data_IF_019299724504
#
_entry.id   IF_019299724504
#
_cell.length_a   1.000
_cell.length_b   1.000
_cell.length_c   1.000
_cell.angle_alpha   90.00
_cell.angle_beta   90.00
_cell.angle_gamma   90.00
#
_symmetry.space_group_name_H-M   'P 1'
#
loop_
_entity.id
_entity.type
_entity.pdbx_description
1 polymer ?
#
# COMPACT_ATOMS: atom_id res chain seq x y z
N UNK A 1 30.17 18.88 -57.47
CA UNK A 1 31.64 19.96 -57.02
C UNK A 1 31.71 19.45 -55.69
N UNK A 2 31.99 18.31 -55.04
CA UNK A 2 33.89 18.91 -54.86
C UNK A 2 33.46 19.91 -53.74
N UNK A 3 34.31 20.12 -52.60
CA UNK A 3 35.48 20.15 -52.43
C UNK A 3 35.97 19.64 -50.75
N UNK A 4 36.70 18.74 -50.62
CA UNK A 4 37.10 17.65 -49.39
C UNK A 4 38.15 19.26 -48.89
N UNK A 5 38.46 19.57 -47.55
CA UNK A 5 39.64 19.77 -47.08
C UNK A 5 39.27 19.22 -45.55
N UNK A 6 40.45 18.33 -45.56
CA UNK A 6 40.77 17.50 -44.41
C UNK A 6 42.05 18.41 -43.65
N UNK A 7 42.64 17.59 -42.38
CA UNK A 7 43.54 17.61 -41.40
C UNK A 7 44.29 18.58 -41.08
N UNK A 8 44.63 18.76 -39.35
CA UNK A 8 45.73 17.66 -38.68
C UNK A 8 45.39 17.85 -37.37
N UNK A 9 45.65 17.23 -36.36
CA UNK A 9 45.68 16.93 -35.32
C UNK A 9 46.32 17.59 -34.14
N UNK A 10 46.59 17.73 -33.37
CA UNK A 10 47.21 17.41 -31.49
C UNK A 10 46.60 17.16 -30.18
N UNK A 11 47.10 15.85 -30.05
CA UNK A 11 47.07 15.43 -28.27
C UNK A 11 47.55 16.37 -27.42
N UNK A 12 47.04 16.96 -26.35
CA UNK A 12 47.82 16.72 -24.96
C UNK A 12 46.89 16.25 -23.79
N UNK A 13 47.04 14.93 -23.48
CA UNK A 13 47.08 14.80 -22.07
C UNK A 13 47.32 15.26 -21.08
N UNK A 14 46.51 16.02 -20.23
CA UNK A 14 46.72 16.37 -18.69
C UNK A 14 46.33 15.63 -17.50
N UNK A 15 46.92 15.11 -17.00
CA UNK A 15 46.43 13.81 -15.88
C UNK A 15 47.17 15.10 -14.61
N UNK A 16 46.05 16.14 -13.86
CA UNK A 16 46.80 16.97 -12.67
C UNK A 16 45.98 15.68 -11.99
N UNK A 17 47.33 15.29 -11.05
CA UNK A 17 46.96 14.40 -9.68
C UNK A 17 46.73 15.59 -8.66
N UNK A 18 45.85 16.06 -7.78
CA UNK A 18 45.52 16.68 -6.42
C UNK A 18 46.14 15.98 -5.62
N UNK A 19 47.14 16.77 -4.94
CA UNK A 19 47.52 15.66 -3.52
C UNK A 19 46.54 15.87 -2.32
N UNK A 20 46.59 14.54 -1.27
CA UNK A 20 45.64 14.51 -0.36
C UNK A 20 46.23 15.61 0.91
N UNK A 21 45.64 16.10 1.29
CA UNK A 21 45.70 16.85 2.42
C UNK A 21 45.06 16.29 3.43
N UNK A 22 45.24 15.45 4.44
CA UNK A 22 45.33 15.00 5.69
C UNK A 22 45.55 15.71 6.83
N UNK A 23 44.52 16.39 7.22
CA UNK A 23 44.51 16.74 8.89
C UNK A 23 43.04 17.18 9.30
N UNK A 24 43.13 16.89 10.80
CA UNK A 24 42.78 16.05 11.61
C UNK A 24 41.00 16.46 11.83
N UNK A 25 40.66 15.60 12.99
CA UNK A 25 39.48 15.50 13.44
C UNK A 25 38.44 15.96 13.87
N UNK A 26 37.30 16.70 13.27
CA UNK A 26 36.78 17.16 14.90
C UNK A 26 35.08 16.64 14.12
N UNK A 27 34.23 15.71 15.15
CA UNK A 27 33.32 15.12 14.87
C UNK A 27 32.11 16.02 14.61
N UNK A 28 31.77 16.16 13.54
CA UNK A 28 30.20 16.22 13.10
C UNK A 28 29.50 14.91 12.88
N UNK A 29 28.81 14.96 14.12
CA UNK A 29 27.60 13.69 14.14
C UNK A 29 26.36 14.42 13.17
N UNK A 30 26.73 14.38 11.98
CA UNK A 30 25.60 14.92 11.09
C UNK A 30 24.45 13.54 11.54
N UNK A 31 23.42 15.03 12.12
CA UNK A 31 22.10 13.65 12.43
C UNK A 31 21.62 13.06 10.94
N UNK A 32 21.66 11.95 11.37
CA UNK A 32 21.23 10.79 10.69
C UNK A 32 19.98 11.44 9.67
N UNK A 33 20.48 11.35 8.39
CA UNK A 33 19.45 11.49 7.50
C UNK A 33 17.83 11.02 7.69
N UNK A 34 17.24 11.33 8.29
CA UNK A 34 15.84 10.23 8.83
C UNK A 34 15.90 9.45 7.67
N UNK A 35 15.98 7.87 8.48
CA UNK A 35 15.10 6.84 7.92
C UNK A 35 13.43 7.50 7.71
N UNK A 36 13.01 7.07 6.26
CA UNK A 36 11.64 6.92 5.84
C UNK A 36 10.80 6.69 7.21
N UNK A 37 10.23 7.67 8.02
CA UNK A 37 9.62 7.48 8.88
C UNK A 37 8.56 6.32 8.38
N UNK A 38 8.04 4.92 8.63
CA UNK A 38 7.29 4.04 8.49
C UNK A 38 6.08 4.77 8.89
N UNK A 39 4.76 4.89 8.40
CA UNK A 39 3.45 5.21 8.48
C UNK A 39 2.92 4.37 10.02
N UNK A 40 2.95 4.56 11.09
CA UNK A 40 2.02 4.00 11.88
C UNK A 40 0.86 4.08 11.81
N UNK A 41 0.19 3.25 11.12
CA UNK A 41 -1.20 2.93 10.75
C UNK A 41 -2.11 2.70 11.55
N UNK A 42 -2.02 1.99 12.84
CA UNK A 42 -2.63 1.83 13.37
C UNK A 42 -2.85 2.38 14.70
N UNK A 43 -1.54 3.65 15.18
CA UNK A 43 -1.64 4.27 15.84
C UNK A 43 -2.72 5.36 15.40
N UNK A 44 -2.32 5.90 13.92
CA UNK A 44 -2.94 6.67 13.20
C UNK A 44 -4.73 6.42 13.00
N UNK A 45 -5.00 4.98 13.09
CA UNK A 45 -6.00 4.51 13.10
C UNK A 45 -6.74 5.24 14.16
N UNK A 46 -6.92 4.92 15.80
CA UNK A 46 -7.07 5.55 16.96
C UNK A 46 -7.27 6.24 17.10
N UNK A 47 -6.05 7.25 16.45
CA UNK A 47 -5.88 8.77 16.34
C UNK A 47 -7.34 9.53 15.78
N UNK A 48 -7.44 8.70 14.90
CA UNK A 48 -8.50 9.11 13.88
C UNK A 48 -10.26 8.60 14.37
N UNK A 49 -10.26 8.19 15.39
CA UNK A 49 -11.61 7.73 16.20
C UNK A 49 -12.76 6.25 14.64
N UNK A 50 -11.52 5.61 14.04
CA UNK A 50 -11.66 4.71 13.24
C UNK A 50 -12.05 3.29 13.33
N UNK A 51 -11.54 3.05 14.96
CA UNK A 51 -11.17 1.59 15.63
C UNK A 51 -12.94 0.83 15.36
N UNK A 52 -13.10 -0.46 14.60
CA UNK A 52 -13.87 -0.87 14.59
C UNK A 52 -13.92 -2.43 15.16
N UNK A 53 -14.70 -3.43 15.25
CA UNK A 53 -14.56 -4.36 15.50
C UNK A 53 -14.15 -5.13 14.23
N UNK A 54 -13.46 -6.23 13.85
CA UNK A 54 -13.07 -7.45 12.74
C UNK A 54 -14.17 -7.65 11.72
N UNK A 55 -15.85 -7.74 12.27
CA UNK A 55 -16.97 -8.37 12.29
C UNK A 55 -17.59 -6.53 11.40
N UNK A 56 -17.03 -5.75 11.60
CA UNK A 56 -18.21 -4.46 11.26
C UNK A 56 -17.39 -3.92 10.05
N UNK A 57 -18.03 -5.09 8.99
CA UNK A 57 -17.35 -5.10 7.67
C UNK A 57 -17.97 -3.53 7.11
N UNK A 58 -16.63 -2.59 5.42
CA UNK A 58 -17.23 -1.95 4.97
C UNK A 58 -16.15 -1.35 4.80
N UNK A 59 -16.40 -0.29 4.41
CA UNK A 59 -15.46 0.91 4.31
C UNK A 59 -15.71 2.31 4.83
N UNK A 60 -14.58 3.09 5.31
CA UNK A 60 -14.41 3.37 6.20
C UNK A 60 -13.47 4.78 5.70
N UNK A 61 -13.40 5.98 5.83
CA UNK A 61 -12.41 7.09 5.69
C UNK A 61 -12.30 8.11 6.60
N UNK A 62 -11.37 8.78 6.60
CA UNK A 62 -10.94 9.89 7.36
C UNK A 62 -10.38 11.01 6.49
N UNK A 63 -10.65 12.32 6.50
CA UNK A 63 -9.85 13.15 5.92
C UNK A 63 -8.49 13.88 7.32
N UNK A 64 -7.49 14.06 7.39
CA UNK A 64 -6.57 14.41 8.18
C UNK A 64 -5.18 15.34 7.79
N UNK A 65 -5.08 16.49 8.93
CA UNK A 65 -3.96 17.04 8.43
C UNK A 65 -2.27 16.61 8.99
N UNK A 66 -1.39 16.20 7.92
CA UNK A 66 -0.59 15.12 8.12
C UNK A 66 0.19 15.79 9.32
N UNK A 67 0.54 17.18 9.41
CA UNK A 67 1.07 17.40 10.84
C UNK A 67 0.66 17.61 12.28
N UNK A 68 -0.20 17.46 12.53
CA UNK A 68 -1.37 17.13 13.74
C UNK A 68 -0.72 15.71 13.80
N UNK A 69 -1.15 14.86 12.94
CA UNK A 69 -0.70 13.37 13.35
C UNK A 69 0.34 13.09 13.88
N UNK A 70 1.55 13.29 13.34
CA UNK A 70 2.56 12.84 13.83
C UNK A 70 3.18 11.56 13.80
N UNK A 71 2.00 10.11 13.25
CA UNK A 71 2.30 8.90 13.21
C UNK A 71 2.99 8.75 12.21
N UNK A 72 4.60 8.98 11.89
CA UNK A 72 5.16 8.99 10.91
C UNK A 72 5.00 9.87 9.98
N UNK A 73 4.89 11.29 10.35
CA UNK A 73 4.47 12.59 9.01
C UNK A 73 5.28 13.37 10.57
N UNK A 74 5.79 14.36 9.71
CA UNK A 74 6.53 15.38 10.62
C UNK A 74 5.54 16.49 10.99
N UNK A 75 5.83 16.95 12.28
CA UNK A 75 4.70 17.92 12.88
C UNK A 75 5.03 19.48 12.20
N UNK A 76 6.08 19.80 11.40
CA UNK A 76 6.31 21.34 11.06
C UNK A 76 6.50 21.39 9.48
N UNK A 77 6.49 20.42 8.91
CA UNK A 77 6.80 19.87 7.26
C UNK A 77 5.77 19.29 6.23
N UNK A 78 6.11 19.77 5.18
CA UNK A 78 5.40 19.35 4.23
C UNK A 78 3.68 19.15 4.61
N UNK A 79 3.14 19.83 5.40
CA UNK A 79 1.75 19.46 5.65
C UNK A 79 1.15 19.68 4.52
N UNK A 80 0.01 18.55 4.73
CA UNK A 80 -1.19 18.59 3.53
C UNK A 80 -2.65 17.57 3.82
N UNK A 81 -3.19 18.22 3.64
CA UNK A 81 -4.89 17.39 3.84
C UNK A 81 -4.64 15.51 3.04
N UNK A 82 -4.39 14.57 4.24
CA UNK A 82 -4.49 13.40 3.50
C UNK A 82 -5.64 12.55 3.94
N UNK A 83 -6.18 11.59 3.31
CA UNK A 83 -7.33 10.79 3.78
C UNK A 83 -7.16 9.35 4.20
N UNK A 84 -7.29 9.20 5.39
CA UNK A 84 -6.76 7.75 6.04
C UNK A 84 -8.17 6.77 5.91
N UNK A 85 -7.93 5.82 5.13
CA UNK A 85 -8.62 4.34 4.59
C UNK A 85 -8.62 2.89 5.35
N UNK A 86 -9.41 3.04 6.00
CA UNK A 86 -9.94 1.32 6.66
C UNK A 86 -11.16 0.57 5.66
N UNK A 87 -10.27 -0.62 5.16
CA UNK A 87 -11.14 -1.17 4.69
C UNK A 87 -11.30 -2.87 5.12
N UNK A 88 -12.69 -3.06 6.37
CA UNK A 88 -13.05 -4.22 6.69
C UNK A 88 -13.65 -5.20 5.61
N UNK A 89 -12.86 -6.52 5.48
CA UNK A 89 -13.42 -7.48 4.68
C UNK A 89 -13.64 -9.23 5.58
N UNK A 90 -14.55 -9.64 4.84
CA UNK A 90 -14.69 -11.31 5.16
C UNK A 90 -14.24 -12.07 3.82
N UNK A 91 -13.80 -12.53 3.24
CA UNK A 91 -13.12 -13.48 2.09
C UNK A 91 -13.73 -15.49 2.38
N UNK A 92 -14.68 -15.09 1.71
CA UNK A 92 -15.26 -16.94 1.94
C UNK A 92 -14.89 -17.58 0.65
N UNK A 93 -15.19 -18.90 1.03
CA UNK A 93 -14.71 -19.05 -0.59
C UNK A 93 -16.39 -20.42 -0.59
N UNK A 94 -16.81 -20.74 -1.67
CA UNK A 94 -17.77 -21.48 -1.83
C UNK A 94 -17.04 -22.51 -2.84
N UNK A 95 -16.80 -23.93 -2.36
CA UNK A 95 -16.35 -25.33 -3.15
C UNK A 95 -17.46 -25.63 -4.27
N UNK A 96 -18.24 -25.15 -4.93
CA UNK A 96 -19.42 -25.17 -5.77
C UNK A 96 -18.74 -24.09 -6.66
N UNK A 97 -18.68 -24.80 -8.30
CA UNK A 97 -19.35 -23.84 -9.60
C UNK A 97 -20.38 -23.60 -10.07
N UNK A 98 -21.56 -22.58 -10.83
CA UNK A 98 -22.63 -22.15 -11.12
C UNK A 98 -23.42 -21.24 -10.70
N UNK A 99 -24.42 -21.53 -10.71
CA UNK A 99 -25.81 -20.70 -10.34
C UNK A 99 -26.31 -21.86 -9.40
N UNK A 100 -26.87 -20.90 -8.13
CA UNK A 100 -27.48 -22.10 -7.52
C UNK A 100 -29.21 -20.89 -6.88
N UNK A 101 -29.88 -21.80 -6.82
CA UNK A 101 -31.19 -21.49 -6.72
C UNK A 101 -31.54 -21.00 -5.41
N UNK A 102 -31.32 -21.49 -4.04
CA UNK A 102 -31.09 -21.42 -3.10
C UNK A 102 -30.22 -20.63 -1.92
N UNK A 103 -31.11 -20.40 -1.06
CA UNK A 103 -29.98 -19.18 0.23
C UNK A 103 -28.95 -19.72 0.53
N UNK A 104 -27.61 -18.99 0.15
CA UNK A 104 -26.33 -19.57 0.95
C UNK A 104 -26.62 -19.43 2.32
N UNK A 105 -26.07 -20.22 3.25
CA UNK A 105 -26.16 -20.43 4.46
C UNK A 105 -24.33 -20.45 4.92
N UNK A 106 -23.80 -20.53 6.38
CA UNK A 106 -22.36 -20.20 6.76
C UNK A 106 -22.42 -21.92 6.41
N UNK A 107 -23.10 -22.51 6.75
CA UNK A 107 -22.58 -24.37 6.02
C UNK A 107 -22.48 -24.21 4.62
N UNK A 108 -22.48 -23.41 4.04
CA UNK A 108 -22.65 -23.91 2.15
C UNK A 108 -21.35 -23.00 1.76
N UNK A 109 -20.01 -22.47 3.18
CA UNK A 109 -19.15 -21.48 2.49
C UNK A 109 -17.83 -21.74 4.14
N UNK A 110 -16.95 -21.77 3.37
CA UNK A 110 -15.56 -21.76 4.09
C UNK A 110 -14.77 -20.85 3.90
N UNK A 111 -13.92 -20.33 5.76
CA UNK A 111 -13.68 -19.50 5.52
C UNK A 111 -12.05 -19.53 4.57
N UNK A 112 -11.77 -17.88 4.18
CA UNK A 112 -10.61 -18.22 3.49
C UNK A 112 -9.49 -17.66 4.62
N UNK A 113 -9.21 -18.34 5.09
CA UNK A 113 -8.18 -18.24 6.64
C UNK A 113 -6.80 -18.22 6.46
N UNK A 114 -5.85 -17.28 7.19
CA UNK A 114 -4.48 -17.10 7.36
C UNK A 114 -3.64 -17.00 5.89
N UNK A 115 -4.62 -16.09 4.78
CA UNK A 115 -4.19 -16.24 3.80
C UNK A 115 -4.09 -14.71 3.42
N UNK A 116 -2.83 -14.53 2.85
CA UNK A 116 -2.58 -12.99 2.38
C UNK A 116 -2.81 -12.69 1.14
N UNK A 117 -3.66 -11.60 1.29
CA UNK A 117 -4.83 -10.90 0.52
C UNK A 117 -3.75 -9.70 -0.53
N UNK A 118 -3.46 -10.04 -1.84
CA UNK A 118 -2.87 -8.39 -2.29
C UNK A 118 -3.81 -7.52 -2.61
N UNK A 119 -4.07 -6.50 -2.87
CA UNK A 119 -4.68 -5.31 -2.97
C UNK A 119 -4.49 -4.14 -3.59
N UNK A 120 -5.25 -3.25 -3.97
CA UNK A 120 -4.82 -2.29 -4.85
C UNK A 120 -6.29 -1.79 -4.93
N UNK A 121 -5.59 -0.23 -4.71
CA UNK A 121 -6.82 0.90 -4.78
C UNK A 121 -6.07 1.66 -5.38
N UNK A 122 -6.64 2.71 -6.53
CA UNK A 122 -6.01 3.60 -7.20
C UNK A 122 -5.21 4.01 -6.63
N UNK A 123 -4.23 3.83 -6.89
CA UNK A 123 -2.74 4.17 -6.98
C UNK A 123 -1.88 3.83 -5.93
N UNK A 124 -2.55 2.97 -5.07
CA UNK A 124 -2.27 2.58 -3.99
C UNK A 124 -2.04 0.93 -4.05
N UNK A 125 -0.87 -0.05 -3.27
CA UNK A 125 -1.28 -1.67 -3.44
C UNK A 125 -0.55 -1.99 -1.88
N UNK A 126 -0.86 -2.92 -1.38
CA UNK A 126 -0.24 -3.68 -0.51
C UNK A 126 -0.68 -4.99 0.21
N UNK A 127 -0.23 -5.46 0.86
CA UNK A 127 -1.52 -6.58 1.45
C UNK A 127 -1.70 -6.68 2.68
N UNK A 128 -2.56 -7.69 2.99
CA UNK A 128 -3.56 -7.99 4.34
C UNK A 128 -3.83 -9.29 4.48
N UNK A 129 -3.41 -9.84 5.54
CA UNK A 129 -3.78 -11.18 6.25
C UNK A 129 -5.27 -11.45 6.49
N UNK A 130 -6.27 -12.61 6.45
CA UNK A 130 -6.73 -13.01 6.94
C UNK A 130 -7.25 -13.78 8.17
N UNK A 131 -7.41 -13.42 9.00
CA UNK A 131 -7.74 -14.53 10.41
C UNK A 131 -8.59 -15.82 9.71
N UNK A 132 -8.83 -16.92 11.33
CA UNK A 132 -9.38 -17.62 10.92
C UNK A 132 -10.70 -18.14 10.58
N UNK A 133 -11.31 -16.29 10.83
CA UNK A 133 -12.98 -16.88 10.31
C UNK A 133 -12.69 -16.37 8.83
N UNK A 134 -11.88 -15.85 8.24
CA UNK A 134 -11.60 -14.82 7.20
C UNK A 134 -11.78 -13.40 7.10
N UNK A 135 -11.84 -12.62 8.08
CA UNK A 135 -11.57 -11.85 8.02
C UNK A 135 -10.19 -10.78 7.77
N UNK A 136 -10.29 -9.77 7.20
CA UNK A 136 -8.67 -9.21 6.54
C UNK A 136 -9.12 -7.46 6.80
N UNK A 137 -8.77 -6.68 7.17
CA UNK A 137 -8.28 -5.30 7.03
C UNK A 137 -7.07 -4.54 6.02
N UNK A 138 -7.62 -3.77 5.36
CA UNK A 138 -6.65 -2.58 4.36
C UNK A 138 -6.62 -1.05 5.16
N UNK A 139 -5.43 -1.07 5.68
CA UNK A 139 -5.02 0.20 6.42
C UNK A 139 -4.22 1.23 5.31
N UNK A 140 -4.33 2.42 4.74
CA UNK A 140 -3.99 3.09 3.82
C UNK A 140 -4.08 4.41 3.79
N UNK A 141 -2.81 5.46 3.42
CA UNK A 141 -3.21 6.73 3.32
C UNK A 141 -3.13 7.04 1.53
N UNK A 142 -3.93 8.02 1.52
CA UNK A 142 -4.37 8.72 0.00
C UNK A 142 -4.44 10.28 -0.11
N UNK A 143 -3.80 10.74 -1.17
CA UNK A 143 -4.14 12.44 -1.51
C UNK A 143 -5.66 12.41 -1.58
N UNK A 144 -6.22 11.63 -1.69
CA UNK A 144 -8.07 11.88 -2.00
C UNK A 144 -8.80 10.49 -1.32
N UNK A 145 -10.27 10.74 -1.50
CA UNK A 145 -11.13 9.91 -0.80
C UNK A 145 -10.92 9.07 -2.58
N UNK A 146 -11.15 7.50 -1.46
CA UNK A 146 -11.35 6.42 -2.25
C UNK A 146 -12.47 5.25 -2.06
N UNK A 147 -13.27 6.34 -1.49
CA UNK A 147 -14.80 5.67 -1.44
C UNK A 147 -15.45 5.16 -2.83
N UNK A 148 -15.21 5.68 -4.02
CA UNK A 148 -15.96 5.22 -5.10
C UNK A 148 -14.82 4.48 -6.03
N UNK A 149 -13.63 4.64 -5.99
CA UNK A 149 -12.21 4.03 -6.66
C UNK A 149 -12.76 2.02 -6.68
N UNK A 150 -12.42 1.76 -7.94
CA UNK A 150 -12.30 0.07 -7.52
C UNK A 150 -10.86 -0.28 -6.91
N UNK A 151 -11.47 -1.23 -6.05
CA UNK A 151 -10.43 -2.05 -5.09
C UNK A 151 -10.73 -3.60 -6.22
N UNK A 152 -8.95 -3.29 -5.81
CA UNK A 152 -8.67 -5.32 -6.67
C UNK A 152 -8.24 -6.15 -5.27
N UNK A 153 -8.70 -7.02 -5.15
CA UNK A 153 -8.37 -8.59 -3.59
C UNK A 153 -7.97 -9.39 -4.61
N UNK A 154 -6.85 -10.06 -4.04
CA UNK A 154 -6.17 -11.07 -4.94
C UNK A 154 -5.94 -12.32 -3.91
N UNK A 155 -5.44 -13.20 -3.79
CA UNK A 155 -5.23 -14.35 -3.61
C UNK A 155 -5.03 -15.29 -4.51
N UNK A 156 -3.72 -16.00 -4.50
CA UNK A 156 -2.72 -16.41 -5.48
C UNK A 156 -2.57 -15.74 -6.89
N UNK A 157 -3.13 -16.76 -7.70
CA UNK A 157 -3.86 -15.86 -9.33
C UNK A 157 -4.57 -15.81 -9.03
N UNK A 158 -5.41 -15.65 -7.98
CA UNK A 158 -6.92 -15.30 -8.04
C UNK A 158 -7.57 -13.78 -7.93
N UNK A 159 -8.40 -13.09 -8.60
CA UNK A 159 -8.62 -11.69 -8.40
C UNK A 159 -10.10 -11.20 -8.47
N UNK A 160 -10.13 -10.37 -7.98
CA UNK A 160 -11.92 -9.46 -7.99
C UNK A 160 -11.69 -8.03 -8.27
N UNK A 161 -12.65 -7.47 -8.41
CA UNK A 161 -12.74 -5.72 -8.65
C UNK A 161 -13.96 -5.22 -8.49
N UNK A 162 -13.88 -4.74 -7.03
CA UNK A 162 -15.22 -4.24 -6.49
C UNK A 162 -15.08 -2.81 -6.24
N UNK A 163 -15.93 -2.09 -6.03
CA UNK A 163 -16.08 -0.38 -5.76
C UNK A 163 -15.66 -1.13 -4.07
N UNK A 164 -14.59 0.43 -3.60
CA UNK A 164 -14.70 0.29 -2.10
C UNK A 164 -15.67 0.40 -1.29
N UNK A 165 -16.32 1.31 -1.58
CA UNK A 165 -17.57 1.01 -0.59
C UNK A 165 -18.55 -0.21 -0.70
N UNK A 166 -18.59 -1.09 -1.71
CA UNK A 166 -19.31 -1.96 -2.02
C UNK A 166 -18.59 -3.45 -1.35
N UNK A 167 -17.14 -3.92 -0.75
CA UNK A 167 -16.41 -4.74 0.14
C UNK A 167 -17.06 -4.57 1.30
N UNK A 168 -17.75 -5.33 1.05
CA UNK A 168 -17.99 -6.12 2.72
C UNK A 168 -17.74 -7.76 3.29
N UNK A 169 -18.78 -8.93 2.72
CA UNK A 169 -18.96 -10.22 2.89
C UNK A 169 -18.40 -10.48 1.10
N UNK A 170 -17.32 -11.28 0.99
CA UNK A 170 -17.29 -11.68 -0.46
C UNK A 170 -17.20 -12.87 -0.13
N UNK A 171 -18.32 -13.80 -1.45
CA UNK A 171 -18.28 -14.83 -1.62
C UNK A 171 -17.53 -15.24 -3.09
N UNK A 172 -16.62 -16.12 -2.78
CA UNK A 172 -15.75 -16.06 -4.31
C UNK A 172 -15.53 -17.49 -4.50
N UNK A 173 -15.50 -18.19 -5.68
CA UNK A 173 -15.81 -19.60 -6.18
C UNK A 173 -14.44 -20.26 -5.46
N UNK A 174 -14.91 -21.32 -6.19
CA UNK A 174 -13.89 -22.57 -5.62
C UNK A 174 -12.31 -22.45 -5.98
N UNK A 175 -11.70 -22.01 -7.14
CA UNK A 175 -10.49 -21.49 -7.65
C UNK A 175 -9.85 -20.68 -6.35
N UNK A 176 -10.70 -20.28 -4.95
CA UNK A 176 -9.97 -19.32 -3.97
C UNK A 176 -9.95 -20.30 -3.02
N UNK A 177 -10.41 -21.71 -2.76
CA UNK A 177 -10.70 -22.29 -1.68
C UNK A 177 -9.19 -22.74 -1.26
N UNK A 178 -8.51 -23.02 -2.30
CA UNK A 178 -6.80 -23.94 -2.40
C UNK A 178 -6.35 -23.39 -3.81
N UNK A 179 -5.62 -22.16 -3.12
CA UNK A 179 -5.16 -20.84 -4.19
C UNK A 179 -3.56 -21.17 -4.02
#
# INVERSE_FOLDING_TARGET
MKWILAVLVAALAGCSTTPKKESPSTGAVVPDVTAPSTIDYVALQTFLGLDRAPEELGYTERAFNTCDAGYGYSRSQNCRQEVFVVLHFRLLCRDSEGTISTILTESDVTPIAGRTVKWSLKGMTGTALTDGLGYGQIRTVSPRSQRRERARLAVGSEFLYMRANEITKIITPRPWCNP
#
